data_IF_338728185201
#
_entry.id   IF_338728185201
#
_cell.length_a   1.000
_cell.length_b   1.000
_cell.length_c   1.000
_cell.angle_alpha   90.00
_cell.angle_beta   90.00
_cell.angle_gamma   90.00
#
_symmetry.space_group_name_H-M   'P 1'
#
loop_
_entity.id
_entity.type
_entity.pdbx_description
1 polymer ?
#
# COMPACT_ATOMS: atom_id res chain seq x y z
N UNK A 1 3.23 7.64 10.41
CA UNK A 1 3.00 6.84 9.45
C UNK A 1 2.63 6.95 8.33
N UNK A 2 2.75 6.31 7.02
CA UNK A 2 1.78 6.71 6.13
C UNK A 2 1.68 4.77 5.41
N UNK A 3 0.53 4.87 4.22
CA UNK A 3 0.43 3.29 3.64
C UNK A 3 1.03 3.90 2.34
N UNK A 4 1.60 3.44 1.28
CA UNK A 4 2.20 3.47 0.05
C UNK A 4 0.72 2.00 -0.87
N UNK A 5 0.14 2.21 -1.39
CA UNK A 5 0.00 1.53 -2.58
C UNK A 5 0.34 1.42 -3.86
N UNK A 6 0.93 0.71 -4.26
CA UNK A 6 1.34 0.57 -5.44
C UNK A 6 0.82 -0.49 -6.24
N UNK A 7 -0.09 0.20 -7.47
CA UNK A 7 -1.05 -0.40 -8.23
C UNK A 7 -0.83 -0.23 -9.72
N UNK A 8 -1.63 -0.62 -11.04
CA UNK A 8 -1.06 0.19 -12.53
C UNK A 8 -3.17 -0.35 -12.72
N UNK A 9 -3.02 0.87 -13.84
CA UNK A 9 -4.77 0.72 -14.07
C UNK A 9 -5.21 -0.41 -14.63
N UNK A 10 -4.06 -1.45 -15.53
CA UNK A 10 -4.60 -2.30 -16.01
C UNK A 10 -4.62 -3.57 -14.60
N UNK A 11 -4.32 -3.24 -13.82
CA UNK A 11 -4.14 -4.54 -12.32
C UNK A 11 -6.02 -4.75 -12.32
N UNK A 12 -6.24 -5.92 -12.33
CA UNK A 12 -7.84 -6.34 -11.93
C UNK A 12 -7.77 -6.55 -10.39
N UNK A 13 -6.73 -6.72 -9.58
CA UNK A 13 -6.61 -7.01 -8.51
C UNK A 13 -6.65 -5.34 -7.53
N UNK A 14 -5.80 -4.79 -7.87
CA UNK A 14 -5.55 -3.24 -7.77
C UNK A 14 -6.75 -2.79 -7.85
N UNK A 15 -7.56 -3.32 -8.44
CA UNK A 15 -9.58 -2.62 -8.64
C UNK A 15 -10.08 -2.94 -7.90
N UNK A 16 -9.90 -4.44 -6.98
CA UNK A 16 -10.65 -4.84 -5.92
C UNK A 16 -10.43 -4.37 -4.74
N UNK A 17 -8.77 -3.73 -4.75
CA UNK A 17 -8.43 -3.73 -3.17
C UNK A 17 -8.34 -2.27 -3.04
N UNK A 18 -8.49 -1.58 -3.88
CA UNK A 18 -8.77 -0.05 -4.16
C UNK A 18 -10.70 0.19 -3.22
N UNK A 19 -11.05 -0.49 -3.90
CA UNK A 19 -12.89 -1.03 -3.36
C UNK A 19 -12.78 -0.92 -1.82
N UNK A 20 -11.96 -1.86 -1.39
CA UNK A 20 -11.47 -2.38 0.12
C UNK A 20 -11.15 -0.91 0.92
N UNK A 21 -10.41 -0.09 0.24
CA UNK A 21 -9.91 0.66 1.16
C UNK A 21 -10.76 2.13 1.03
N UNK A 22 -11.98 2.04 -0.20
CA UNK A 22 -12.81 3.32 0.04
C UNK A 22 -14.03 2.68 0.71
N UNK A 23 -14.15 1.56 1.35
CA UNK A 23 -15.22 0.83 1.94
C UNK A 23 -14.78 0.59 3.58
N UNK A 24 -13.55 0.49 3.54
CA UNK A 24 -12.84 0.44 5.12
C UNK A 24 -11.60 1.34 5.57
N UNK A 25 -11.84 2.09 6.52
CA UNK A 25 -10.96 2.90 6.45
C UNK A 25 -9.71 2.53 7.12
N UNK A 26 -8.60 3.51 6.21
CA UNK A 26 -7.24 3.16 7.21
C UNK A 26 -6.97 4.37 7.74
N UNK A 27 -6.43 4.14 8.94
CA UNK A 27 -6.49 5.15 9.82
C UNK A 27 -5.18 5.84 10.08
N UNK A 28 -4.33 5.95 8.60
CA UNK A 28 -3.44 6.60 8.46
C UNK A 28 -3.23 6.92 7.11
N UNK A 29 -2.54 8.36 6.47
CA UNK A 29 -2.70 8.30 4.92
C UNK A 29 -2.35 7.57 4.21
N UNK A 30 -2.99 7.74 2.97
CA UNK A 30 -2.66 6.63 1.65
C UNK A 30 -2.21 7.53 0.66
N UNK A 31 -1.16 6.87 0.65
CA UNK A 31 -0.83 7.32 -1.44
C UNK A 31 -0.89 6.44 -1.76
N UNK A 32 -1.43 6.72 -3.20
CA UNK A 32 -1.76 5.47 -3.87
C UNK A 32 -0.31 6.22 -5.72
N UNK A 33 -0.08 5.05 -5.75
CA UNK A 33 1.50 4.99 -6.35
C UNK A 33 1.21 4.65 -7.76
N UNK A 34 1.04 5.00 -9.01
CA UNK A 34 0.90 4.28 -10.16
C UNK A 34 2.15 3.81 -10.54
N UNK A 35 2.21 2.70 -10.32
CA UNK A 35 3.53 2.12 -11.13
C UNK A 35 4.32 2.34 -12.13
N UNK A 36 3.10 2.37 -13.77
CA UNK A 36 3.68 1.96 -14.61
C UNK A 36 4.56 3.72 -14.67
N UNK A 37 3.87 4.64 -13.95
CA UNK A 37 4.32 6.01 -13.57
C UNK A 37 6.35 6.63 -12.99
N UNK A 38 6.04 5.41 -11.81
CA UNK A 38 7.27 6.23 -10.90
C UNK A 38 8.28 4.91 -10.95
N UNK A 39 8.73 4.86 -12.34
CA UNK A 39 9.36 3.99 -12.00
C UNK A 39 10.58 4.03 -11.04
N UNK A 40 11.17 5.11 -10.55
CA UNK A 40 12.03 5.29 -9.43
C UNK A 40 11.83 4.67 -8.03
N UNK A 41 10.05 5.03 -7.58
CA UNK A 41 9.85 4.22 -6.53
C UNK A 41 9.59 3.03 -6.72
N UNK A 42 9.28 2.49 -7.63
CA UNK A 42 9.21 0.64 -7.90
C UNK A 42 10.80 0.04 -7.85
N UNK A 43 11.55 0.79 -8.02
CA UNK A 43 12.90 0.23 -7.95
C UNK A 43 13.39 0.80 -6.47
N UNK A 44 13.38 1.58 -5.83
CA UNK A 44 13.51 2.00 -4.79
C UNK A 44 13.05 1.10 -3.41
N UNK A 45 11.88 0.96 -3.39
CA UNK A 45 10.89 -0.27 -2.74
C UNK A 45 11.37 -1.74 -3.21
N UNK A 46 11.59 -2.13 -4.40
CA UNK A 46 11.89 -3.40 -5.25
C UNK A 46 10.14 -3.79 -5.29
N UNK A 47 9.68 -3.17 -5.69
CA UNK A 47 8.32 -3.78 -6.32
C UNK A 47 8.25 -4.55 -7.54
N UNK A 48 7.54 -5.66 -7.40
CA UNK A 48 7.58 -6.86 -7.99
C UNK A 48 6.43 -7.55 -8.27
N UNK A 49 5.65 -7.12 -7.60
CA UNK A 49 4.01 -7.53 -7.95
C UNK A 49 3.28 -6.65 -7.82
N UNK A 50 1.57 -6.71 -8.39
CA UNK A 50 0.94 -5.36 -8.22
C UNK A 50 -0.74 -6.54 -7.50
N UNK A 51 -1.44 -5.57 -6.43
CA UNK A 51 -1.05 -4.84 -5.54
C UNK A 51 0.25 -4.88 -4.70
N UNK A 52 0.81 -4.38 -4.30
CA UNK A 52 1.70 -4.05 -2.88
C UNK A 52 1.78 -2.98 -2.16
N UNK A 53 1.50 -3.23 -0.91
CA UNK A 53 1.04 -2.15 0.42
C UNK A 53 1.74 -1.95 1.37
N UNK A 54 2.70 -0.67 1.20
CA UNK A 54 4.12 -0.82 2.38
C UNK A 54 3.43 0.05 3.36
N UNK A 55 3.27 -0.22 4.64
CA UNK A 55 3.26 0.74 5.73
C UNK A 55 5.25 1.39 5.93
N UNK A 56 5.25 2.80 5.99
CA UNK A 56 6.30 3.30 6.30
C UNK A 56 6.23 4.08 7.48
N UNK A 57 6.82 4.71 8.23
CA UNK A 57 7.20 5.77 9.17
C UNK A 57 7.54 6.90 8.40
N UNK A 58 7.36 8.17 9.58
CA UNK A 58 8.13 9.56 9.11
C UNK A 58 9.44 9.43 8.21
N UNK A 59 10.18 8.85 8.73
CA UNK A 59 11.36 8.39 8.14
C UNK A 59 11.76 7.89 6.69
N UNK A 60 10.27 7.57 6.11
CA UNK A 60 10.52 6.57 5.14
C UNK A 60 11.11 5.34 5.33
N UNK A 61 11.13 4.91 6.68
CA UNK A 61 11.64 3.24 6.77
C UNK A 61 10.12 2.40 6.65
N UNK A 62 10.40 1.53 5.92
CA UNK A 62 9.35 0.32 5.74
C UNK A 62 9.07 -0.29 7.26
N UNK A 63 7.96 -0.74 7.12
CA UNK A 63 7.82 -1.19 8.79
C UNK A 63 7.30 -2.64 8.25
N UNK A 64 5.97 -2.71 7.48
CA UNK A 64 5.74 -3.79 6.75
C UNK A 64 4.97 -3.66 5.76
N UNK A 65 5.09 -4.86 4.84
CA UNK A 65 4.10 -4.74 3.54
C UNK A 65 3.59 -6.25 3.15
N UNK A 66 2.40 -5.67 2.54
CA UNK A 66 1.63 -7.01 2.14
C UNK A 66 1.86 -6.83 0.49
N UNK A 67 1.22 -8.09 -0.19
CA UNK A 67 1.29 -8.13 -1.65
C UNK A 67 -0.47 -9.19 -1.83
N UNK A 68 -0.95 -8.30 -3.07
CA UNK A 68 -2.18 -8.62 -3.07
C UNK A 68 -3.34 -7.88 -2.55
N UNK A 69 -4.62 -8.62 -2.24
CA UNK A 69 -5.49 -8.18 -1.96
C UNK A 69 -5.08 -8.52 -0.13
N UNK A 70 -5.73 -7.23 0.84
CA UNK A 70 -5.17 -6.98 1.88
C UNK A 70 -6.58 -6.25 2.96
N UNK A 71 -7.57 -6.97 3.76
CA UNK A 71 -8.38 -5.81 4.48
C UNK A 71 -8.15 -4.81 5.14
N UNK A 72 -8.60 -3.45 4.85
CA UNK A 72 -8.30 -2.56 5.83
C UNK A 72 -8.06 -2.93 7.44
N UNK A 73 -8.66 -3.94 8.01
CA UNK A 73 -9.11 -3.95 9.62
C UNK A 73 -7.18 -4.86 9.79
N UNK A 74 -6.65 -5.73 8.58
CA UNK A 74 -5.28 -5.79 9.13
C UNK A 74 -4.29 -5.08 9.24
N UNK A 75 -4.66 -3.91 8.00
CA UNK A 75 -3.66 -2.98 7.95
C UNK A 75 -3.67 -2.55 8.84
N UNK A 76 -4.69 -1.91 9.97
CA UNK A 76 -4.63 -1.00 10.91
C UNK A 76 -4.23 -1.67 12.32
N UNK A 77 -4.39 -3.37 12.28
CA UNK A 77 -4.07 -3.80 13.14
C UNK A 77 -2.17 -3.75 13.10
N UNK A 78 -2.03 -3.39 12.29
CA UNK A 78 -0.35 -3.61 12.37
C UNK A 78 -0.09 -2.08 12.36
N UNK A 79 -0.93 -0.66 12.54
CA UNK A 79 -0.39 0.48 12.23
C UNK A 79 -0.37 0.53 14.17
N UNK A 80 -1.68 -0.20 14.36
CA UNK A 80 -1.99 -0.13 16.03
C UNK A 80 -0.35 -0.93 17.00
N UNK A 81 0.36 -1.90 16.17
CA UNK A 81 1.22 -3.02 16.75
C UNK A 81 2.85 -1.82 16.67
N UNK A 82 2.86 -0.83 15.54
CA UNK A 82 3.45 -0.13 15.41
C UNK A 82 3.35 1.30 16.15
N UNK A 83 2.40 1.64 16.58
CA UNK A 83 2.16 3.15 17.71
C UNK A 83 3.03 2.45 18.89
#
# INVERSE_FOLDING_TARGET
>A
MKVMKFYAPWCGQCKILAKEFERNIITVPIENINADDEDDLVDKYNIRSLPTTILIDNNSKELFRWHGFIKSEDINNKINECR
#
